data_IF_507555383206
#
_entry.id   IF_507555383206
#
_cell.length_a   1.000
_cell.length_b   1.000
_cell.length_c   1.000
_cell.angle_alpha   90.00
_cell.angle_beta   90.00
_cell.angle_gamma   90.00
#
_symmetry.space_group_name_H-M   'P 1'
#
loop_
_entity.id
_entity.type
_entity.pdbx_description
1 polymer ?
#
# COMPACT_ATOMS: atom_id res chain seq x y z
N UNK A 1 9.48 -9.71 -10.19
CA UNK A 1 9.66 -8.45 -10.70
C UNK A 1 8.47 -8.09 -10.47
N UNK A 2 8.32 -7.55 -9.62
CA UNK A 2 6.53 -6.69 -9.08
C UNK A 2 6.68 -5.77 -8.12
N UNK A 3 7.34 -5.66 -7.22
CA UNK A 3 7.38 -4.63 -6.27
C UNK A 3 8.33 -3.20 -6.58
N UNK A 4 8.45 -3.44 -7.80
CA UNK A 4 8.79 -1.76 -8.58
C UNK A 4 8.02 -1.11 -8.75
N UNK A 5 6.93 -2.32 -9.90
CA UNK A 5 5.96 -1.23 -10.22
C UNK A 5 5.13 -1.30 -9.26
N UNK A 6 5.10 -1.82 -8.51
CA UNK A 6 4.08 -1.62 -7.26
C UNK A 6 4.37 -0.51 -6.30
N UNK A 7 5.63 0.03 -6.36
CA UNK A 7 5.97 1.28 -5.28
C UNK A 7 5.92 2.11 -6.57
N UNK A 8 6.27 2.26 -7.53
CA UNK A 8 5.84 3.29 -8.82
C UNK A 8 4.58 3.37 -8.76
N UNK A 9 3.38 2.88 -8.96
CA UNK A 9 2.24 3.10 -8.74
C UNK A 9 1.22 4.08 -7.48
N UNK A 10 2.44 3.85 -6.52
CA UNK A 10 1.52 4.26 -5.30
C UNK A 10 2.81 5.62 -5.14
N UNK A 11 3.80 5.86 -5.91
CA UNK A 11 4.38 7.18 -6.13
C UNK A 11 3.75 8.34 -7.07
N UNK A 12 3.19 7.75 -7.39
CA UNK A 12 1.65 8.55 -8.09
C UNK A 12 0.59 9.15 -7.30
N UNK A 13 0.31 10.59 -7.22
CA UNK A 13 -1.32 10.85 -6.56
C UNK A 13 -2.39 10.36 -6.71
N UNK A 14 -3.25 10.11 -5.50
CA UNK A 14 -3.18 10.58 -4.10
C UNK A 14 -2.31 10.39 -2.97
N UNK A 15 -1.13 8.97 -3.42
CA UNK A 15 -0.63 8.32 -2.18
C UNK A 15 0.78 9.28 -2.31
N UNK A 16 1.43 9.90 -1.18
CA UNK A 16 2.73 10.43 -0.49
C UNK A 16 3.50 9.20 0.39
N UNK A 17 4.58 9.42 -0.54
CA UNK A 17 5.73 8.25 0.50
C UNK A 17 6.22 9.30 1.80
N UNK A 18 5.77 8.68 3.17
CA UNK A 18 6.40 9.52 3.97
C UNK A 18 7.59 8.53 5.34
N UNK A 19 7.38 7.30 4.76
CA UNK A 19 8.31 6.00 5.75
C UNK A 19 8.64 5.33 4.74
N UNK A 20 9.87 5.00 5.07
CA UNK A 20 10.58 3.66 4.38
C UNK A 20 11.28 3.19 5.70
N UNK A 21 10.87 1.84 5.78
CA UNK A 21 11.40 0.86 7.12
C UNK A 21 12.42 -0.03 6.29
N UNK A 22 13.15 -0.62 6.73
CA UNK A 22 14.16 -1.97 6.47
C UNK A 22 14.27 -2.47 7.41
N UNK A 23 14.12 -4.29 6.98
CA UNK A 23 14.28 -5.09 7.97
C UNK A 23 15.03 -6.33 6.75
N UNK A 24 15.58 -7.33 7.89
CA UNK A 24 16.64 -8.06 7.29
C UNK A 24 16.04 -9.18 5.89
N UNK A 25 14.85 -8.80 6.13
CA UNK A 25 13.98 -9.77 5.07
C UNK A 25 13.54 -9.32 4.12
N UNK A 26 13.26 -7.97 4.23
CA UNK A 26 12.58 -7.05 2.92
C UNK A 26 12.74 -5.33 3.59
N UNK A 27 11.18 -4.92 3.10
CA UNK A 27 11.53 -3.43 3.49
C UNK A 27 9.66 -3.00 3.47
N UNK A 28 9.25 -2.35 3.84
CA UNK A 28 8.00 -1.73 4.39
C UNK A 28 7.99 -0.04 3.72
N UNK A 29 7.19 0.38 2.99
CA UNK A 29 7.01 1.61 1.93
C UNK A 29 5.72 1.84 2.75
N UNK A 30 5.46 3.45 3.53
CA UNK A 30 4.12 3.69 4.11
C UNK A 30 4.21 4.70 3.25
N UNK A 31 3.05 4.95 2.54
CA UNK A 31 2.34 5.44 1.83
C UNK A 31 1.25 6.36 2.74
N UNK A 32 1.18 7.76 2.88
CA UNK A 32 -0.74 8.32 3.09
C UNK A 32 -1.32 8.52 2.09
N UNK A 33 -2.58 8.41 2.52
CA UNK A 33 -3.67 9.03 1.78
C UNK A 33 -4.70 9.24 1.89
N UNK A 34 -4.81 10.89 1.54
CA UNK A 34 -5.64 11.57 2.11
C UNK A 34 -6.90 11.34 1.47
N UNK A 35 -8.58 11.48 2.11
CA UNK A 35 -9.69 10.79 1.94
C UNK A 35 -10.75 12.10 2.22
N UNK A 36 -10.28 13.03 1.65
CA UNK A 36 -11.06 14.24 2.18
C UNK A 36 -10.59 15.05 3.59
N UNK A 37 -11.54 15.25 4.53
CA UNK A 37 -11.13 15.13 5.78
C UNK A 37 -10.94 13.59 6.33
N UNK A 38 -10.10 12.67 6.15
CA UNK A 38 -9.84 11.54 6.77
C UNK A 38 -8.56 11.33 6.33
N UNK A 39 -7.71 10.69 6.96
CA UNK A 39 -6.25 10.17 6.37
C UNK A 39 -6.33 8.66 7.19
N UNK A 40 -5.53 8.15 5.98
CA UNK A 40 -5.13 6.41 5.82
C UNK A 40 -3.53 6.57 5.33
N UNK A 41 -3.19 5.15 5.98
CA UNK A 41 -2.27 4.64 5.20
C UNK A 41 -2.03 3.33 4.34
N UNK A 42 -1.26 3.17 2.90
CA UNK A 42 -1.24 2.16 2.48
C UNK A 42 0.21 1.90 3.07
N UNK A 43 0.68 0.53 3.59
CA UNK A 43 1.53 0.13 3.63
C UNK A 43 2.28 -1.28 2.68
N UNK A 44 3.21 -1.04 1.83
CA UNK A 44 3.56 -1.66 0.83
C UNK A 44 4.55 -3.08 1.78
N UNK A 45 4.48 -3.68 1.89
CA UNK A 45 5.25 -4.48 2.60
C UNK A 45 6.14 -5.87 1.34
N UNK A 46 6.99 -5.19 1.24
CA UNK A 46 7.79 -6.21 0.12
C UNK A 46 9.09 -7.52 0.94
N UNK A 47 8.37 -8.44 0.52
CA UNK A 47 9.85 -9.62 1.14
C UNK A 47 10.29 -9.93 -0.07
N UNK A 48 11.08 -11.15 0.59
CA UNK A 48 11.72 -11.80 -1.03
C UNK A 48 11.14 -12.54 -1.39
N UNK A 49 10.15 -13.06 -1.16
CA UNK A 49 9.20 -13.95 -2.11
C UNK A 49 8.08 -13.58 -2.26
N UNK A 50 7.25 -12.89 -1.49
CA UNK A 50 5.96 -12.11 -1.13
C UNK A 50 6.21 -10.50 -1.38
N UNK A 51 4.80 -9.52 -1.89
CA UNK A 51 4.33 -8.35 -1.56
C UNK A 51 3.10 -8.13 -0.78
N UNK A 52 2.81 -7.66 0.79
CA UNK A 52 1.82 -7.69 0.91
C UNK A 52 1.39 -5.69 0.46
N UNK A 53 -0.13 -5.78 0.45
CA UNK A 53 -0.46 -4.31 0.71
C UNK A 53 -1.28 -4.03 1.76
N UNK A 54 -0.90 -3.50 2.84
CA UNK A 54 -1.83 -3.33 4.20
C UNK A 54 -2.27 -2.02 4.26
N UNK A 55 -3.95 -1.89 4.55
CA UNK A 55 -4.29 -0.51 4.66
C UNK A 55 -4.42 -0.23 5.67
N UNK A 56 -4.77 0.78 6.22
CA UNK A 56 -4.54 1.28 7.87
C UNK A 56 -5.38 2.36 8.06
N UNK A 57 -5.96 2.74 9.20
CA UNK A 57 -6.38 4.05 9.43
C UNK A 57 -5.60 4.36 11.08
N UNK A 58 -5.47 5.41 11.10
CA UNK A 58 -4.18 6.13 12.20
C UNK A 58 -5.03 5.58 13.89
N UNK A 59 -6.07 5.49 13.91
CA UNK A 59 -6.61 5.24 15.31
C UNK A 59 -6.68 3.98 15.35
N UNK A 60 -6.44 2.96 14.57
CA UNK A 60 -6.16 1.24 14.82
C UNK A 60 -4.57 0.63 14.87
N UNK A 61 -4.65 -0.13 15.59
CA UNK A 61 -3.33 -1.14 16.36
C UNK A 61 -2.96 -2.12 15.25
N UNK A 62 -4.14 -2.35 14.45
CA UNK A 62 -3.96 -3.64 13.23
C UNK A 62 -4.66 -2.97 11.92
N UNK A 63 -4.13 -3.93 10.60
CA UNK A 63 -4.69 -3.32 9.51
C UNK A 63 -5.95 -3.81 8.98
N UNK A 64 -6.66 -2.87 8.62
CA UNK A 64 -7.59 -2.74 8.46
C UNK A 64 -8.40 -3.97 7.00
N UNK A 65 -7.15 -3.72 5.92
CA UNK A 65 -7.36 -4.97 5.19
C UNK A 65 -5.58 -5.45 4.52
N UNK A 66 -5.61 -6.66 3.93
CA UNK A 66 -4.12 -7.27 4.02
C UNK A 66 -4.52 -7.70 2.89
N UNK A 67 -3.86 -7.46 1.55
CA UNK A 67 -3.65 -8.45 0.42
C UNK A 67 -2.21 -8.69 -0.18
N UNK A 68 -2.67 -10.34 -0.45
CA UNK A 68 -1.17 -10.32 -0.77
C UNK A 68 -0.98 -10.78 -2.05
N UNK A 69 -0.21 -10.15 -3.00
CA UNK A 69 0.15 -9.50 -4.03
C UNK A 69 0.75 -10.12 -4.95
N UNK A 70 0.88 -11.05 -5.79
CA UNK A 70 1.65 -12.56 -6.63
C UNK A 70 1.54 -12.18 -7.88
N UNK A 71 0.80 -11.04 -8.18
CA UNK A 71 0.82 -10.53 -10.24
C UNK A 71 0.51 -9.23 -9.73
N UNK A 72 0.58 -9.07 -11.27
CA UNK A 72 0.56 -7.06 -12.12
C UNK A 72 -1.65 -7.42 -11.59
N UNK A 73 -2.14 -8.32 -12.17
CA UNK A 73 -3.34 -8.35 -12.34
C UNK A 73 -3.65 -8.21 -10.79
N UNK A 74 -3.51 -9.29 -9.67
CA UNK A 74 -3.98 -8.59 -8.58
C UNK A 74 -3.64 -7.38 -7.97
N UNK A 75 -2.46 -7.01 -8.69
CA UNK A 75 -1.93 -5.25 -8.13
C UNK A 75 -2.78 -4.23 -8.48
N UNK A 76 -2.98 -4.46 -9.83
CA UNK A 76 -4.60 -3.54 -10.34
C UNK A 76 -5.60 -3.99 -9.89
N UNK A 77 -6.25 -4.22 -9.58
CA UNK A 77 -7.59 -5.25 -8.36
C UNK A 77 -7.43 -4.08 -7.81
N UNK A 78 -6.18 -4.23 -6.52
CA UNK A 78 -5.78 -3.77 -5.19
C UNK A 78 -5.90 -2.69 -5.39
N UNK A 79 -5.30 -1.72 -6.30
CA UNK A 79 -5.28 -0.35 -6.46
C UNK A 79 -6.73 0.39 -6.98
N UNK A 80 -7.81 -0.41 -7.22
CA UNK A 80 -8.61 -0.28 -7.77
C UNK A 80 -9.68 -0.14 -6.70
N UNK A 81 -9.80 -0.86 -5.54
CA UNK A 81 -10.10 -1.43 -4.83
C UNK A 81 -9.84 0.00 -3.80
N UNK A 82 -8.50 0.28 -2.94
CA UNK A 82 -8.23 1.63 -2.84
C UNK A 82 -8.74 2.58 -3.03
N UNK A 83 -8.99 2.68 -4.31
CA UNK A 83 -9.44 4.03 -5.31
C UNK A 83 -10.87 3.98 -4.99
N UNK A 84 -11.47 3.40 -5.01
CA UNK A 84 -12.90 3.19 -4.61
C UNK A 84 -13.50 3.55 -3.20
N UNK A 85 -12.26 2.97 -2.02
CA UNK A 85 -12.42 3.53 -0.98
C UNK A 85 -12.17 5.03 -0.28
N UNK A 86 -12.26 6.10 -1.48
CA UNK A 86 -11.67 7.38 -1.51
C UNK A 86 -12.83 8.04 -1.69
N UNK A 87 -13.96 7.40 -2.25
CA UNK A 87 -15.03 8.00 -2.60
C UNK A 87 -15.44 8.88 -4.03
N UNK A 88 -14.88 8.83 -4.96
CA UNK A 88 -14.95 8.59 -5.96
C UNK A 88 -15.78 7.71 -6.89
#
# INVERSE_FOLDING_TARGET
MESVLLIREFEKEPYELVEVLRFERGRRYVYRLAAGEREYFVHVVALRDAVYVEFWHPGYAVPLLVFHVSSGEELSRVLTLLRSLLGR
#
